data_IF_209426499947
#
_entry.id   IF_209426499947
#
_cell.length_a   1.000
_cell.length_b   1.000
_cell.length_c   1.000
_cell.angle_alpha   90.00
_cell.angle_beta   90.00
_cell.angle_gamma   90.00
#
_symmetry.space_group_name_H-M   'P 1'
#
loop_
_entity.id
_entity.type
_entity.pdbx_description
1 polymer ?
#
# COMPACT_ATOMS: atom_id res chain seq x y z
N UNK A 1 6.87 -5.04 -20.74
CA UNK A 1 5.04 -5.43 -20.07
C UNK A 1 5.13 -4.19 -19.61
N UNK A 2 3.72 -3.27 -20.10
CA UNK A 2 3.29 -2.28 -18.99
C UNK A 2 3.19 -2.75 -17.91
N UNK A 3 3.98 -2.18 -16.72
CA UNK A 3 3.28 -2.51 -15.39
C UNK A 3 2.15 -1.72 -15.47
N UNK A 4 1.10 -2.18 -15.23
CA UNK A 4 0.13 -1.58 -14.17
C UNK A 4 -0.53 -1.95 -13.16
N UNK A 5 -0.19 -0.49 -12.53
CA UNK A 5 -1.04 -1.13 -10.79
C UNK A 5 -2.04 -0.81 -10.36
N UNK A 6 -2.92 -1.38 -9.62
CA UNK A 6 -4.23 -1.49 -9.62
C UNK A 6 -4.43 -1.49 -7.75
N UNK A 7 -5.02 -0.05 -7.42
CA UNK A 7 -5.41 0.24 -6.01
C UNK A 7 -6.84 0.00 -6.21
N UNK A 8 -7.00 -0.78 -4.83
CA UNK A 8 -8.65 -1.03 -4.45
C UNK A 8 -8.98 -0.56 -2.99
N UNK A 9 -10.03 0.01 -3.43
CA UNK A 9 -10.53 0.62 -1.89
C UNK A 9 -12.28 -0.02 -1.76
N UNK A 10 -12.66 -0.87 -0.99
CA UNK A 10 -14.05 -1.14 -0.85
C UNK A 10 -14.66 -2.16 -1.84
N UNK A 11 -14.02 -2.81 -2.67
CA UNK A 11 -14.31 -3.79 -3.78
C UNK A 11 -14.10 -2.59 -5.06
N UNK A 12 -14.08 -1.23 -5.52
CA UNK A 12 -13.70 -0.31 -6.52
C UNK A 12 -11.92 -0.16 -6.53
N UNK A 13 -12.19 -0.36 -8.01
CA UNK A 13 -10.54 0.00 -8.03
C UNK A 13 -10.00 1.29 -9.02
N UNK A 14 -9.13 1.78 -8.99
CA UNK A 14 -8.33 2.66 -10.10
C UNK A 14 -7.12 2.09 -9.81
N UNK A 15 -6.76 2.73 -11.72
CA UNK A 15 -5.46 1.85 -12.24
C UNK A 15 -4.31 2.82 -12.80
N UNK A 16 -3.20 2.80 -12.94
CA UNK A 16 -2.10 4.16 -12.97
C UNK A 16 -1.12 3.25 -13.62
N UNK A 17 -0.66 4.11 -14.83
CA UNK A 17 1.01 3.47 -15.08
C UNK A 17 1.74 3.34 -13.99
N UNK A 18 2.46 2.49 -15.25
CA UNK A 18 4.13 2.36 -14.52
C UNK A 18 4.71 3.31 -13.31
N UNK A 19 4.88 2.55 -12.01
CA UNK A 19 5.88 3.80 -11.35
C UNK A 19 7.51 3.11 -11.73
N UNK A 20 8.34 4.03 -11.34
CA UNK A 20 9.41 3.79 -11.67
C UNK A 20 10.14 2.90 -10.50
N UNK A 21 9.76 2.29 -10.04
CA UNK A 21 10.51 1.31 -8.59
C UNK A 21 11.27 0.11 -9.01
N UNK A 22 11.09 -0.42 -10.40
CA UNK A 22 11.87 -1.60 -10.71
C UNK A 22 13.00 -1.56 -12.13
N UNK A 23 13.92 -0.75 -10.99
CA UNK A 23 15.70 -0.04 -11.22
C UNK A 23 16.44 -1.24 -10.23
N UNK A 24 15.77 -2.27 -9.39
CA UNK A 24 16.50 -2.81 -8.34
C UNK A 24 17.04 -2.53 -7.60
N UNK A 25 16.55 -1.12 -7.00
CA UNK A 25 16.58 -0.42 -5.59
C UNK A 25 15.71 -0.23 -4.94
N UNK A 26 16.00 -0.07 -3.51
CA UNK A 26 14.52 0.60 -2.49
C UNK A 26 14.52 1.93 -3.30
N UNK A 27 12.40 2.32 -2.99
CA UNK A 27 11.88 2.64 -3.69
C UNK A 27 10.90 2.71 -2.33
N UNK A 28 10.73 4.27 -1.63
CA UNK A 28 9.72 4.99 -0.89
C UNK A 28 7.83 4.50 -1.56
N UNK A 29 7.43 3.85 -1.56
CA UNK A 29 5.65 3.89 -2.18
C UNK A 29 4.76 4.60 -0.79
N UNK A 30 4.28 5.57 -1.36
CA UNK A 30 2.68 5.78 -0.50
C UNK A 30 1.67 6.04 -1.35
N UNK A 31 0.65 5.64 -0.66
CA UNK A 31 -0.51 5.43 -1.16
C UNK A 31 -1.54 6.25 -0.28
N UNK A 32 -2.47 7.05 -1.01
CA UNK A 32 -2.81 8.13 -0.26
C UNK A 32 -4.56 7.32 -0.64
N UNK A 33 -5.86 7.95 0.28
CA UNK A 33 -6.98 7.59 0.12
C UNK A 33 -8.02 8.18 1.32
N UNK A 34 -9.25 9.16 0.60
CA UNK A 34 -9.97 10.08 1.52
C UNK A 34 -11.46 9.34 1.09
N UNK A 35 -12.19 9.63 1.89
CA UNK A 35 -13.39 8.85 1.88
C UNK A 35 -14.36 10.05 1.60
N UNK A 36 -13.94 11.06 1.76
CA UNK A 36 -14.86 12.42 0.87
C UNK A 36 -14.50 12.66 -0.50
N UNK A 37 -15.24 12.47 -1.56
CA UNK A 37 -14.81 12.79 -2.66
C UNK A 37 -13.79 11.76 -3.08
N UNK A 38 -13.44 10.31 -2.40
CA UNK A 38 -12.69 9.41 -2.79
C UNK A 38 -11.41 10.11 -3.60
N UNK A 39 -10.46 11.12 -2.87
CA UNK A 39 -9.51 11.59 -3.47
C UNK A 39 -8.51 10.61 -2.82
N UNK A 40 -7.63 9.99 -3.93
CA UNK A 40 -6.68 9.15 -3.92
C UNK A 40 -4.87 9.55 -4.47
N UNK A 41 -3.89 9.49 -4.10
CA UNK A 41 -2.91 10.12 -5.03
C UNK A 41 -1.12 8.91 -4.83
N UNK A 42 -0.74 8.80 -5.15
CA UNK A 42 0.49 7.80 -4.93
C UNK A 42 1.70 8.39 -5.49
N UNK A 43 2.35 8.46 -4.20
CA UNK A 43 4.18 8.80 -4.57
C UNK A 43 4.78 7.85 -4.77
N UNK A 44 6.50 8.50 -5.41
CA UNK A 44 7.24 7.15 -5.27
C UNK A 44 8.57 8.29 -5.25
N UNK A 45 9.30 8.14 -4.28
CA UNK A 45 10.48 8.64 -3.47
C UNK A 45 9.80 10.54 -3.08
N UNK A 46 8.56 10.33 -2.29
CA UNK A 46 8.41 11.75 -2.04
C UNK A 46 7.77 12.56 -3.31
N UNK A 47 7.71 11.84 -4.63
CA UNK A 47 7.61 12.65 -5.84
C UNK A 47 6.11 12.00 -6.08
N UNK A 48 4.91 12.79 -6.18
CA UNK A 48 4.20 12.34 -7.40
C UNK A 48 3.62 11.72 -8.30
N UNK A 49 3.34 10.70 -8.44
CA UNK A 49 3.17 9.80 -9.72
C UNK A 49 1.99 10.03 -10.16
N UNK A 50 0.54 9.56 -9.67
CA UNK A 50 -0.43 9.64 -9.55
C UNK A 50 -0.90 10.38 -8.94
N UNK A 51 -2.75 10.54 -9.24
CA UNK A 51 -4.26 10.91 -8.34
C UNK A 51 -5.20 11.00 -9.06
N UNK A 52 -6.21 10.95 -8.39
CA UNK A 52 -7.25 10.98 -8.54
C UNK A 52 -8.16 11.42 -7.90
N UNK A 53 -9.70 11.26 -8.14
CA UNK A 53 -11.34 11.24 -7.25
C UNK A 53 -12.06 10.25 -7.81
N UNK A 54 -12.90 9.97 -6.59
CA UNK A 54 -14.20 9.17 -6.95
C UNK A 54 -13.76 7.72 -6.54
N UNK A 55 -13.21 7.25 -6.51
CA UNK A 55 -12.58 6.02 -5.67
C UNK A 55 -13.52 5.48 -4.45
N UNK A 56 -14.32 4.86 -4.46
CA UNK A 56 -15.48 4.63 -3.26
C UNK A 56 -15.56 6.16 -2.79
N UNK A 57 -15.82 6.98 -3.27
CA UNK A 57 -16.41 7.94 -2.66
C UNK A 57 -17.58 7.93 -1.79
N UNK A 58 -17.56 8.29 -0.38
CA UNK A 58 -18.38 8.01 0.86
C UNK A 58 -18.14 6.79 1.12
N UNK A 59 -17.66 6.10 0.87
CA UNK A 59 -17.41 4.48 1.37
C UNK A 59 -16.83 4.76 2.87
N UNK A 60 -16.52 3.20 3.38
CA UNK A 60 -15.33 3.04 4.34
C UNK A 60 -14.78 1.87 4.76
N UNK A 61 -13.47 1.66 4.68
CA UNK A 61 -13.15 0.60 5.63
C UNK A 61 -13.46 -0.05 6.71
N UNK A 62 -13.96 -1.02 6.57
CA UNK A 62 -14.53 -1.87 7.44
C UNK A 62 -13.33 -2.35 8.38
N UNK A 63 -14.10 -2.83 9.66
CA UNK A 63 -13.08 -3.02 10.71
C UNK A 63 -13.00 -4.73 10.61
N UNK A 64 -12.63 -5.35 11.00
CA UNK A 64 -12.63 -7.31 11.08
C UNK A 64 -11.78 -7.45 10.28
N UNK A 65 -11.10 -6.99 9.36
CA UNK A 65 -10.10 -7.89 8.25
C UNK A 65 -8.66 -8.33 9.09
N UNK A 66 -8.27 -8.79 7.93
CA UNK A 66 -6.30 -8.84 8.28
C UNK A 66 -5.61 -8.56 6.90
N UNK A 67 -4.39 -8.03 7.52
CA UNK A 67 -3.65 -7.43 6.49
C UNK A 67 -2.68 -9.11 6.27
N UNK A 68 -2.18 -8.67 4.79
CA UNK A 68 -1.56 -9.33 4.11
C UNK A 68 -0.38 -8.45 3.57
N UNK A 69 0.93 -9.38 3.74
CA UNK A 69 1.41 -8.62 2.64
C UNK A 69 2.72 -9.83 1.39
N UNK A 70 2.85 -9.23 0.43
CA UNK A 70 3.16 -10.58 -0.69
C UNK A 70 1.92 -11.20 -1.23
N UNK A 71 1.11 -11.12 -0.90
CA UNK A 71 -0.16 -11.74 -1.63
C UNK A 71 -1.44 -11.07 -1.77
N UNK A 72 -2.33 -11.44 -2.47
CA UNK A 72 -3.58 -10.97 -3.30
C UNK A 72 -4.54 -12.09 -2.48
N UNK A 73 -5.25 -11.19 -1.47
CA UNK A 73 -6.62 -11.68 -0.88
C UNK A 73 -7.79 -11.92 -1.51
N UNK A 74 -8.26 -13.33 -1.96
CA UNK A 74 -9.83 -13.13 -2.47
C UNK A 74 -10.54 -13.49 -1.42
N UNK A 75 -10.09 -13.99 -0.31
CA UNK A 75 -10.90 -14.22 0.75
C UNK A 75 -10.52 -13.60 2.34
N UNK A 76 -11.36 -12.72 3.35
CA UNK A 76 -10.32 -12.87 4.50
C UNK A 76 -9.14 -13.90 5.04
N UNK A 77 -8.08 -13.46 5.01
CA UNK A 77 -7.25 -14.69 5.13
C UNK A 77 -6.55 -14.99 4.20
N UNK A 78 -6.94 -15.39 3.16
CA UNK A 78 -6.67 -16.44 2.02
C UNK A 78 -7.53 -16.65 0.95
N UNK A 79 -7.51 -17.35 -0.18
CA UNK A 79 -7.70 -17.47 -1.36
C UNK A 79 -6.25 -16.98 -2.18
N UNK A 80 -4.79 -16.96 -1.99
CA UNK A 80 -3.85 -16.66 -2.59
C UNK A 80 -3.97 -17.20 -3.63
N UNK A 81 -3.45 -16.76 -5.07
CA UNK A 81 -2.78 -17.81 -6.26
C UNK A 81 -1.40 -17.43 -6.38
N UNK A 82 -0.92 -18.09 -6.97
CA UNK A 82 0.69 -18.12 -7.02
C UNK A 82 1.00 -16.96 -8.06
N UNK A 83 0.54 -16.69 -8.91
CA UNK A 83 0.86 -15.59 -9.53
C UNK A 83 0.36 -14.09 -9.62
N UNK A 84 -0.50 -14.15 -8.29
CA UNK A 84 -0.67 -12.47 -7.97
C UNK A 84 0.12 -13.08 -6.97
N UNK A 85 1.35 -13.27 -6.20
CA UNK A 85 2.58 -13.16 -5.64
C UNK A 85 3.02 -12.11 -6.16
N UNK A 86 3.62 -11.12 -4.99
CA UNK A 86 4.06 -10.33 -4.81
C UNK A 86 6.02 -11.41 -4.73
N UNK A 87 7.12 -10.92 -5.29
CA UNK A 87 8.13 -11.12 -5.03
C UNK A 87 9.49 -10.45 -5.18
N UNK A 88 9.78 -9.84 -4.27
CA UNK A 88 11.12 -8.95 -3.83
C UNK A 88 10.84 -8.54 -2.11
N UNK A 89 12.03 -7.47 -1.83
CA UNK A 89 11.97 -7.04 -0.12
C UNK A 89 10.77 -6.21 -0.04
N UNK A 90 10.60 -6.24 1.49
CA UNK A 90 9.66 -5.08 1.93
C UNK A 90 9.84 -4.72 3.20
N UNK A 91 10.22 -3.67 3.44
CA UNK A 91 10.45 -2.63 5.12
C UNK A 91 9.98 -1.30 5.02
N UNK A 92 9.68 -0.96 6.12
CA UNK A 92 8.96 0.06 6.72
C UNK A 92 7.60 0.18 6.73
N UNK A 93 6.79 -0.79 6.29
CA UNK A 93 5.53 -0.81 5.87
C UNK A 93 4.40 -0.22 7.28
N UNK A 94 4.37 1.19 7.06
CA UNK A 94 3.51 1.60 8.14
C UNK A 94 1.98 2.39 7.26
N UNK A 95 0.87 2.16 8.47
CA UNK A 95 -0.23 3.05 8.07
C UNK A 95 -0.86 3.70 8.84
N UNK A 96 -1.69 4.93 8.59
CA UNK A 96 -2.73 5.45 8.69
C UNK A 96 -3.91 5.68 9.09
N UNK A 97 -4.51 6.44 9.92
CA UNK A 97 -5.90 6.57 9.76
C UNK A 97 -6.48 7.55 8.74
N UNK A 98 -4.98 8.48 8.70
CA UNK A 98 -5.16 10.05 8.29
C UNK A 98 -4.47 9.83 6.76
N UNK A 99 -4.94 11.07 6.25
CA UNK A 99 -4.32 10.83 5.07
C UNK A 99 -2.79 12.12 5.12
N UNK A 100 -1.49 11.45 5.13
CA UNK A 100 -0.28 12.00 5.41
C UNK A 100 -0.63 13.89 3.99
N UNK A 101 0.39 14.52 4.63
CA UNK A 101 0.50 15.53 3.65
C UNK A 101 1.73 15.38 3.00
N UNK A 102 2.07 16.14 1.91
CA UNK A 102 3.09 15.94 0.81
C UNK A 102 4.42 16.40 1.73
N UNK A 103 4.72 16.80 2.96
CA UNK A 103 6.31 16.93 3.64
C UNK A 103 6.31 15.85 4.54
N UNK A 104 5.17 15.41 4.83
CA UNK A 104 5.72 13.92 5.59
C UNK A 104 5.68 12.95 5.19
N UNK A 105 5.51 12.75 3.39
CA UNK A 105 5.52 11.83 3.00
C UNK A 105 7.22 11.90 1.87
N UNK A 106 7.44 13.54 2.15
CA UNK A 106 9.04 13.74 1.38
C UNK A 106 9.89 13.31 2.77
N UNK A 107 9.73 13.02 3.53
CA UNK A 107 10.83 12.75 4.05
C UNK A 107 10.80 11.63 4.44
N UNK A 108 10.51 10.89 3.55
CA UNK A 108 10.94 9.14 3.36
C UNK A 108 10.37 8.29 4.65
N UNK A 109 10.19 6.60 4.30
CA UNK A 109 9.93 5.91 5.50
C UNK A 109 10.95 5.98 6.40
N UNK A 110 12.01 6.50 6.66
CA UNK A 110 12.50 6.09 8.03
C UNK A 110 12.02 6.95 9.39
N UNK A 111 12.05 6.21 10.34
CA UNK A 111 11.57 6.70 11.47
C UNK A 111 10.04 7.21 11.73
N UNK A 112 9.38 6.70 10.69
CA UNK A 112 8.11 6.87 10.64
C UNK A 112 7.32 5.64 11.44
N UNK A 113 6.62 6.36 11.93
CA UNK A 113 5.29 5.16 12.96
C UNK A 113 3.88 5.70 12.55
N UNK A 114 3.02 4.50 12.17
CA UNK A 114 1.72 4.24 11.66
C UNK A 114 1.24 4.58 13.03
N UNK A 115 0.22 5.09 13.09
CA UNK A 115 -0.90 5.03 14.33
C UNK A 115 -1.56 3.65 14.36
N UNK A 116 -1.92 2.85 12.91
CA UNK A 116 -2.92 1.99 12.46
C UNK A 116 -2.03 0.08 12.77
N UNK A 117 -0.99 0.67 11.46
CA UNK A 117 0.40 -0.31 11.33
C UNK A 117 1.35 0.25 11.88
N UNK A 118 2.16 0.01 12.81
CA UNK A 118 3.53 0.31 13.07
C UNK A 118 4.40 -0.86 12.63
N UNK A 119 5.45 -0.57 12.02
CA UNK A 119 6.54 -1.86 11.18
C UNK A 119 7.11 -2.19 12.00
N UNK A 120 8.13 -1.38 13.09
CA UNK A 120 8.55 -1.62 14.14
C UNK A 120 8.06 -2.34 15.49
N UNK A 121 6.88 -1.79 15.71
CA UNK A 121 5.97 -2.47 16.81
C UNK A 121 5.20 -3.29 16.79
N UNK A 122 4.34 -3.75 15.42
CA UNK A 122 3.54 -4.69 15.20
C UNK A 122 3.83 -5.79 14.93
N UNK A 123 3.40 -6.70 15.65
CA UNK A 123 4.07 -8.12 15.35
C UNK A 123 3.38 -8.79 13.65
N UNK A 124 4.42 -9.14 13.34
CA UNK A 124 4.36 -9.64 12.00
C UNK A 124 4.31 -11.09 12.03
N UNK A 125 3.60 -12.08 11.98
CA UNK A 125 3.67 -13.08 11.13
C UNK A 125 3.79 -14.16 10.23
N UNK A 126 5.12 -14.56 10.00
CA UNK A 126 5.97 -14.91 8.59
C UNK A 126 5.12 -16.56 8.40
N UNK A 127 5.17 -16.65 7.25
CA UNK A 127 5.00 -18.05 6.46
C UNK A 127 5.48 -18.29 5.32
N UNK A 128 5.32 -19.81 5.15
CA UNK A 128 6.17 -19.82 4.00
C UNK A 128 7.69 -19.72 3.45
N UNK A 129 7.76 -19.20 2.57
CA UNK A 129 9.13 -18.93 1.93
C UNK A 129 9.43 -17.29 2.43
N UNK A 130 8.95 -17.07 2.75
CA UNK A 130 9.12 -15.65 3.54
C UNK A 130 10.20 -15.26 4.62
N UNK A 131 10.90 -14.48 4.87
CA UNK A 131 11.87 -14.33 5.56
C UNK A 131 11.76 -13.27 6.85
N UNK A 132 12.17 -12.33 7.60
CA UNK A 132 12.60 -11.37 8.06
C UNK A 132 13.85 -11.48 8.86
N UNK A 133 14.89 -10.83 8.49
CA UNK A 133 16.12 -10.61 9.03
C UNK A 133 15.91 -9.40 10.70
#
# INVERSE_FOLDING_TARGET
>A
MKHIFQYWVGGKRTAFGALPVWDGKWHAVCVTWRSTGGAWQVYTDGVLQASGSGLNAGGKVRSGGTWILAQDQDTVGGGFQPHQAFSGELSQVNLWDRVLTPAEIGTGPCGQHGNVIDWETTAINVFGQATSA
#
